data_IF_865343276295
#
_entry.id   IF_865343276295
#
_cell.length_a   1.000
_cell.length_b   1.000
_cell.length_c   1.000
_cell.angle_alpha   90.00
_cell.angle_beta   90.00
_cell.angle_gamma   90.00
#
_symmetry.space_group_name_H-M   'P 1'
#
loop_
_entity.id
_entity.type
_entity.pdbx_description
1 polymer ?
#
# COMPACT_ATOMS: atom_id res chain seq x y z
N UNK A 1 -2.79 -9.30 1.25
CA UNK A 1 -2.25 -11.23 0.75
C UNK A 1 -2.38 -11.42 -0.83
N UNK A 2 -0.76 -11.72 -1.25
CA UNK A 2 -0.62 -11.83 -2.65
C UNK A 2 -0.17 -13.41 -2.93
N UNK A 3 -0.58 -14.39 -3.86
CA UNK A 3 -0.20 -15.29 -4.53
C UNK A 3 0.30 -15.13 -5.82
N UNK A 4 1.96 -15.35 -5.90
CA UNK A 4 2.58 -15.58 -7.22
C UNK A 4 1.77 -16.64 -7.98
N UNK A 5 1.74 -16.41 -9.57
CA UNK A 5 0.86 -17.50 -10.30
C UNK A 5 2.34 -18.05 -11.39
N UNK A 6 2.91 -16.67 -11.61
CA UNK A 6 3.72 -16.43 -12.60
C UNK A 6 5.07 -15.56 -12.32
N UNK A 7 6.39 -15.93 -13.00
CA UNK A 7 7.83 -15.08 -12.71
C UNK A 7 8.12 -15.41 -11.82
N UNK A 8 9.06 -14.31 -11.66
CA UNK A 8 10.25 -14.12 -10.08
C UNK A 8 10.38 -13.02 -10.15
N UNK A 9 10.72 -12.17 -9.26
CA UNK A 9 10.73 -11.05 -8.74
C UNK A 9 11.74 -10.66 -7.19
N UNK A 10 11.31 -9.53 -6.58
CA UNK A 10 11.60 -9.27 -5.26
C UNK A 10 10.43 -8.91 -4.53
N UNK A 11 10.19 -9.00 -3.33
CA UNK A 11 9.12 -8.06 -1.90
C UNK A 11 10.00 -7.32 -1.13
N UNK A 12 10.18 -6.18 -1.55
CA UNK A 12 10.67 -4.95 -0.63
C UNK A 12 9.41 -5.08 0.77
N UNK A 13 9.68 -5.01 1.62
CA UNK A 13 9.31 -5.48 2.93
C UNK A 13 9.69 -4.67 3.76
N UNK A 14 9.17 -3.40 4.22
CA UNK A 14 10.20 -2.29 4.77
C UNK A 14 11.30 -2.22 4.25
N UNK A 15 12.40 -2.11 5.20
CA UNK A 15 14.13 -2.32 4.39
C UNK A 15 14.38 -3.25 3.70
N UNK A 16 13.81 -4.91 4.58
CA UNK A 16 14.19 -6.11 3.84
C UNK A 16 13.64 -6.32 2.35
N UNK A 17 14.48 -7.28 1.76
CA UNK A 17 14.29 -7.97 0.76
C UNK A 17 14.11 -9.30 0.54
N UNK A 18 13.13 -9.66 -0.61
CA UNK A 18 12.95 -11.44 -0.75
C UNK A 18 13.00 -11.41 -1.76
N UNK A 19 13.64 -12.58 -2.26
CA UNK A 19 13.11 -13.28 -3.42
C UNK A 19 11.82 -13.91 -3.93
N UNK A 20 10.77 -13.63 -5.01
CA UNK A 20 9.73 -14.13 -4.66
C UNK A 20 9.75 -14.90 -6.18
N UNK A 21 8.92 -16.11 -5.96
CA UNK A 21 8.60 -16.87 -7.33
C UNK A 21 7.39 -17.77 -7.33
N UNK A 22 7.00 -17.87 -8.00
CA UNK A 22 5.75 -18.85 -8.60
C UNK A 22 5.59 -19.75 -7.54
N UNK A 23 4.34 -19.78 -6.87
CA UNK A 23 3.82 -20.80 -5.66
C UNK A 23 3.81 -19.88 -4.54
N UNK A 24 4.80 -18.64 -4.25
CA UNK A 24 5.21 -17.92 -3.24
C UNK A 24 4.08 -17.41 -2.67
N UNK A 25 3.20 -17.60 -1.20
CA UNK A 25 2.40 -16.58 -0.66
C UNK A 25 2.87 -15.90 0.32
N UNK A 26 1.90 -14.30 -0.31
CA UNK A 26 2.72 -13.14 0.62
C UNK A 26 1.92 -12.50 1.50
N UNK A 27 2.27 -12.41 2.57
CA UNK A 27 1.34 -11.62 3.46
C UNK A 27 1.77 -10.08 3.79
N UNK A 28 1.11 -9.33 4.07
CA UNK A 28 1.53 -7.77 3.99
C UNK A 28 0.47 -7.14 4.93
N UNK A 29 0.96 -7.42 7.12
CA UNK A 29 -0.05 -7.11 8.11
C UNK A 29 -0.17 -5.42 7.78
N UNK A 30 -1.46 -4.64 8.11
CA UNK A 30 -1.43 -3.29 8.48
C UNK A 30 -0.14 -2.85 9.31
N UNK A 31 0.21 -1.41 9.17
CA UNK A 31 1.75 -1.32 9.91
C UNK A 31 2.03 -0.15 9.80
N UNK A 32 3.17 0.45 10.31
CA UNK A 32 4.00 1.18 9.66
C UNK A 32 4.99 0.94 8.26
N UNK A 33 6.19 2.28 8.18
CA UNK A 33 6.89 1.97 7.01
C UNK A 33 7.64 0.56 7.18
N UNK A 34 8.18 0.10 8.44
CA UNK A 34 8.80 -1.23 8.69
C UNK A 34 7.77 -2.56 8.27
N UNK A 35 6.60 -2.79 7.76
CA UNK A 35 5.85 -3.47 7.09
C UNK A 35 5.40 -2.71 5.66
N UNK A 36 5.85 -1.53 4.79
CA UNK A 36 5.18 -1.24 4.20
C UNK A 36 6.24 -1.98 3.08
N UNK A 37 5.06 -2.50 1.66
CA UNK A 37 5.44 -3.12 1.02
C UNK A 37 5.73 -2.99 -0.51
N UNK A 38 6.48 -3.26 -1.39
CA UNK A 38 6.17 -3.24 -2.72
C UNK A 38 6.60 -4.48 -3.51
N UNK A 39 6.10 -5.32 -4.37
CA UNK A 39 6.51 -6.10 -5.43
C UNK A 39 6.94 -5.53 -6.51
N UNK A 40 8.62 -5.99 -6.82
CA UNK A 40 9.16 -5.62 -8.16
C UNK A 40 9.69 -6.86 -9.06
N UNK A 41 9.33 -6.90 -9.76
CA UNK A 41 9.34 -7.55 -10.97
C UNK A 41 11.39 -7.44 -11.60
N UNK A 42 11.65 -7.92 -11.19
CA UNK A 42 13.25 -8.13 -11.81
C UNK A 42 13.72 -9.48 -12.12
N UNK A 43 12.64 -10.19 -12.80
CA UNK A 43 12.62 -10.91 -13.75
C UNK A 43 12.48 -10.89 -15.19
N UNK A 44 12.70 -11.83 -15.90
CA UNK A 44 12.79 -11.89 -17.84
C UNK A 44 11.50 -11.78 -18.10
N UNK A 45 10.76 -12.30 -17.54
CA UNK A 45 9.24 -12.03 -18.22
C UNK A 45 8.33 -11.62 -17.43
N UNK A 46 6.88 -11.74 -17.90
CA UNK A 46 6.33 -11.28 -17.17
C UNK A 46 5.30 -11.77 -15.52
N UNK A 47 5.80 -10.91 -14.24
CA UNK A 47 5.24 -11.99 -13.50
C UNK A 47 3.77 -11.10 -13.46
N UNK A 48 3.13 -12.29 -13.17
CA UNK A 48 1.61 -12.43 -12.40
C UNK A 48 1.24 -13.56 -11.36
N UNK A 49 0.73 -12.56 -10.51
CA UNK A 49 0.12 -12.83 -8.91
C UNK A 49 -1.47 -12.34 -8.39
N UNK A 50 -2.11 -12.98 -7.75
CA UNK A 50 -3.56 -12.51 -7.43
C UNK A 50 -3.14 -11.84 -5.98
N UNK A 51 -4.12 -10.65 -5.96
CA UNK A 51 -4.25 -9.86 -4.69
C UNK A 51 -5.39 -10.18 -4.21
N UNK A 52 -5.17 -10.81 -2.92
CA UNK A 52 -7.02 -10.56 -2.12
C UNK A 52 -6.38 -9.28 -0.84
N UNK A 53 -7.31 -8.90 -1.05
CA UNK A 53 -7.78 -7.44 0.02
C UNK A 53 -9.12 -7.68 0.73
N UNK A 54 -9.07 -6.83 1.86
CA UNK A 54 -10.57 -7.09 2.64
C UNK A 54 -11.82 -5.67 2.59
N UNK A 55 -10.77 -5.30 1.43
CA UNK A 55 -11.94 -4.09 1.09
C UNK A 55 -12.74 -3.21 1.79
N UNK A 56 -12.06 -2.78 2.65
CA UNK A 56 -12.46 -1.75 3.83
C UNK A 56 -12.83 -0.99 3.83
N UNK A 57 -14.04 -0.74 4.55
CA UNK A 57 -14.91 0.25 3.92
C UNK A 57 -14.32 2.30 4.09
N UNK A 58 -13.21 1.89 5.32
CA UNK A 58 -12.30 3.10 5.70
C UNK A 58 -10.96 2.36 5.66
N UNK A 59 -10.09 3.22 4.74
CA UNK A 59 -8.78 2.53 4.87
C UNK A 59 -8.29 3.77 4.56
N UNK A 60 -6.38 3.62 5.01
CA UNK A 60 -5.43 4.87 5.02
C UNK A 60 -3.97 4.30 4.90
N UNK A 61 -3.50 4.40 3.44
CA UNK A 61 -2.17 4.32 3.36
C UNK A 61 -1.13 4.98 3.20
N UNK A 62 -0.08 4.74 4.06
CA UNK A 62 1.01 5.62 3.71
C UNK A 62 2.16 4.86 2.48
N UNK A 63 2.71 5.92 2.01
CA UNK A 63 3.73 5.70 0.74
C UNK A 63 4.70 6.50 1.32
N UNK A 64 5.73 5.67 1.91
CA UNK A 64 7.11 6.14 2.85
C UNK A 64 8.15 6.88 1.88
N UNK A 65 8.30 5.98 0.68
CA UNK A 65 9.06 6.81 -0.09
C UNK A 65 8.91 7.85 -0.82
N UNK A 66 7.79 8.51 -0.51
CA UNK A 66 7.19 9.53 -1.56
C UNK A 66 6.69 10.84 -0.43
N UNK A 67 6.29 10.26 1.06
CA UNK A 67 6.10 10.84 2.10
C UNK A 67 4.55 11.27 1.58
N UNK A 68 3.85 10.52 1.38
CA UNK A 68 2.15 10.91 1.32
C UNK A 68 1.60 9.81 1.71
N UNK A 69 0.26 9.92 2.23
CA UNK A 69 -0.94 9.59 2.79
C UNK A 69 -1.94 9.75 1.78
N UNK A 70 -2.68 8.31 1.72
CA UNK A 70 -4.13 8.29 1.50
C UNK A 70 -5.19 7.80 1.76
N UNK A 71 -6.00 9.04 2.01
CA UNK A 71 -7.20 8.50 2.66
C UNK A 71 -8.37 8.02 1.85
N UNK A 72 -9.00 6.82 1.91
CA UNK A 72 -10.26 6.46 1.65
C UNK A 72 -11.42 6.70 2.27
N UNK A 73 -12.77 6.55 1.87
CA UNK A 73 -13.52 6.25 2.56
C UNK A 73 -14.76 5.02 1.34
N UNK A 74 -15.89 4.70 1.56
CA UNK A 74 -16.92 4.26 1.15
C UNK A 74 -16.57 2.85 -0.06
N UNK A 75 -17.63 2.42 -0.39
CA UNK A 75 -17.41 1.19 -1.58
C UNK A 75 -17.11 1.55 -3.48
N UNK A 76 -16.49 0.64 -3.40
CA UNK A 76 -16.12 1.42 -5.09
C UNK A 76 -17.38 1.29 -6.13
N UNK A 77 -17.03 2.82 -6.11
CA UNK A 77 -18.48 3.53 -7.18
C UNK A 77 -19.16 4.33 -6.10
N UNK A 78 -19.31 4.53 -4.80
CA UNK A 78 -19.96 5.48 -3.99
C UNK A 78 -18.60 6.57 -4.19
N UNK A 79 -19.79 7.60 -3.54
CA UNK A 79 -19.48 8.94 -3.38
C UNK A 79 -18.72 9.02 -2.30
N UNK A 80 -17.21 8.97 -1.50
CA UNK A 80 -16.48 8.91 -0.51
C UNK A 80 -15.67 9.82 -0.25
N UNK A 81 -14.35 10.06 0.87
CA UNK A 81 -13.42 11.03 0.90
C UNK A 81 -12.26 9.89 -0.31
N UNK A 82 -11.73 10.79 -0.77
CA UNK A 82 -10.93 10.13 -1.26
C UNK A 82 -9.66 11.37 -1.92
N UNK A 83 -8.71 11.35 -0.95
CA UNK A 83 -7.66 11.73 -0.50
C UNK A 83 -6.06 11.88 -0.53
N UNK A 84 -5.31 12.32 -1.27
CA UNK A 84 -4.06 12.25 -1.41
C UNK A 84 -3.08 13.48 -1.36
N UNK A 85 -2.43 13.65 0.19
CA UNK A 85 -1.74 14.54 0.36
C UNK A 85 -0.27 14.15 0.89
N UNK A 86 0.87 14.92 1.23
CA UNK A 86 1.80 14.94 1.25
C UNK A 86 2.01 15.33 2.95
N UNK A 87 2.67 14.47 3.84
CA UNK A 87 2.53 14.16 5.35
C UNK A 87 3.27 15.74 5.83
N UNK A 88 3.97 16.77 5.21
CA UNK A 88 4.22 17.90 5.59
C UNK A 88 3.40 18.53 5.59
N UNK A 89 1.91 18.66 5.01
CA UNK A 89 1.18 19.45 4.90
C UNK A 89 -0.15 19.09 6.17
N UNK A 90 0.62 18.89 7.36
CA UNK A 90 0.05 18.70 8.60
C UNK A 90 -0.54 20.13 9.13
N UNK A 91 -1.56 19.99 9.75
CA UNK A 91 -2.05 21.46 10.40
C UNK A 91 -2.27 21.48 11.77
N UNK A 92 -2.28 22.36 12.10
CA UNK A 92 -2.70 22.46 13.75
C UNK A 92 -4.29 21.89 13.66
N UNK A 93 -4.52 21.45 15.10
CA UNK A 93 -6.09 21.28 15.35
C UNK A 93 -7.25 22.72 15.25
N UNK A 94 -6.68 23.69 15.41
CA UNK A 94 -7.52 24.87 15.32
C UNK A 94 -7.38 25.42 14.21
N UNK A 95 -6.92 25.27 13.09
CA UNK A 95 -5.94 26.02 12.32
C UNK A 95 -7.34 26.10 11.11
N UNK A 96 -7.21 27.67 10.94
CA UNK A 96 -8.41 28.20 10.49
C UNK A 96 -9.84 28.23 10.99
N UNK A 97 -10.27 27.63 12.13
CA UNK A 97 -11.08 27.68 12.97
C UNK A 97 -11.67 28.94 13.18
N UNK A 98 -13.09 29.33 13.36
CA UNK A 98 -13.18 30.73 14.11
C UNK A 98 -13.78 30.37 15.54
N UNK A 99 -13.29 30.92 16.35
CA UNK A 99 -13.67 30.37 17.96
C UNK A 99 -14.64 31.05 18.65
#
# INVERSE_FOLDING_TARGET
MFLVIEGEGELRFGEKRYPIRKHDVIACPPGGPEVAHQIINTGKTTMRYLALSTLSEVDTCEYPDSQKILIVTGQRGESGVHKMFRVENTVDYYDREPF
#
